data_IF_919973330332
#
_entry.id   IF_919973330332
#
_cell.length_a   1.000
_cell.length_b   1.000
_cell.length_c   1.000
_cell.angle_alpha   90.00
_cell.angle_beta   90.00
_cell.angle_gamma   90.00
#
_symmetry.space_group_name_H-M   'P 1'
#
loop_
_entity.id
_entity.type
_entity.pdbx_description
1 polymer ?
#
# COMPACT_ATOMS: atom_id res chain seq x y z
N UNK A 1 -14.00 9.45 -0.45
CA UNK A 1 -13.14 11.08 -0.14
C UNK A 1 -14.59 11.84 -0.86
N UNK A 2 -15.84 11.36 -1.61
CA UNK A 2 -17.05 12.30 -2.22
C UNK A 2 -17.44 13.06 -0.89
N UNK A 3 -17.90 11.85 -0.10
CA UNK A 3 -18.69 12.61 1.22
C UNK A 3 -17.61 13.56 2.55
N UNK A 4 -16.78 12.76 2.45
CA UNK A 4 -16.26 13.85 3.09
C UNK A 4 -15.62 15.35 2.69
N UNK A 5 -15.59 15.81 1.72
CA UNK A 5 -15.24 16.59 0.79
C UNK A 5 -16.78 17.51 0.72
N UNK A 6 -17.17 16.98 0.43
CA UNK A 6 -19.21 17.70 0.62
C UNK A 6 -19.18 17.79 2.43
N UNK A 7 -18.72 17.19 3.27
CA UNK A 7 -19.50 17.97 4.25
C UNK A 7 -18.39 18.86 4.74
N UNK A 8 -16.87 18.96 4.49
CA UNK A 8 -15.70 19.82 4.53
C UNK A 8 -16.42 21.40 3.98
N UNK A 9 -16.77 20.96 2.83
CA UNK A 9 -17.66 22.06 1.85
C UNK A 9 -18.68 22.64 2.66
N UNK A 10 -19.48 22.06 3.05
CA UNK A 10 -20.61 22.42 3.77
C UNK A 10 -20.14 23.06 5.36
N UNK A 11 -19.12 22.82 5.97
CA UNK A 11 -18.37 23.69 6.73
C UNK A 11 -18.29 24.81 6.61
N UNK A 12 -17.16 24.74 5.91
CA UNK A 12 -16.95 25.94 4.91
C UNK A 12 -18.06 27.00 4.57
N UNK A 13 -18.97 26.49 4.05
CA UNK A 13 -20.55 27.23 3.28
C UNK A 13 -20.89 27.75 4.36
N UNK A 14 -21.17 27.07 5.87
CA UNK A 14 -22.02 27.57 6.94
C UNK A 14 -21.89 29.18 8.17
N UNK A 15 -20.07 29.18 7.17
CA UNK A 15 -19.48 30.52 8.13
C UNK A 15 -20.38 31.60 7.45
N UNK A 16 -21.00 32.00 6.24
CA UNK A 16 -21.70 32.60 5.91
C UNK A 16 -23.08 32.29 5.26
N UNK A 17 -23.22 31.23 5.89
CA UNK A 17 -25.00 30.34 5.63
C UNK A 17 -25.48 29.40 7.06
N UNK A 18 -25.29 30.01 7.71
CA UNK A 18 -25.89 29.39 9.09
C UNK A 18 -27.06 28.44 8.85
N UNK A 19 -28.28 28.53 8.00
CA UNK A 19 -29.35 28.25 7.80
C UNK A 19 -29.23 26.57 6.84
N UNK A 20 -27.66 26.39 6.33
CA UNK A 20 -27.39 24.98 6.01
C UNK A 20 -27.13 24.19 7.19
N UNK A 21 -26.75 24.36 8.49
CA UNK A 21 -26.83 23.55 9.18
C UNK A 21 -27.49 22.57 9.20
N UNK A 22 -29.17 22.82 9.38
CA UNK A 22 -29.73 21.34 9.17
C UNK A 22 -29.51 20.32 8.55
N UNK A 23 -28.64 20.69 7.02
CA UNK A 23 -28.17 19.83 6.60
C UNK A 23 -26.72 18.81 6.66
N UNK A 24 -26.01 19.52 8.21
CA UNK A 24 -24.89 18.62 8.32
C UNK A 24 -25.13 17.15 8.83
N UNK A 25 -26.42 16.86 9.68
CA UNK A 25 -27.05 14.94 10.06
C UNK A 25 -26.82 14.14 8.59
N UNK A 26 -27.06 14.65 7.48
CA UNK A 26 -27.33 14.36 6.57
C UNK A 26 -25.85 13.64 6.00
N UNK A 27 -24.74 14.24 6.08
CA UNK A 27 -23.29 14.09 5.99
C UNK A 27 -22.93 12.82 6.77
N UNK A 28 -23.09 13.48 8.30
CA UNK A 28 -23.01 12.86 9.49
C UNK A 28 -23.21 11.23 8.87
N UNK A 29 -24.49 10.77 8.78
CA UNK A 29 -25.14 9.99 9.00
C UNK A 29 -24.29 8.97 7.86
N UNK A 30 -24.37 9.68 6.66
CA UNK A 30 -23.42 8.96 5.56
C UNK A 30 -21.70 9.05 5.77
N UNK A 31 -21.29 9.94 6.51
CA UNK A 31 -19.87 9.79 6.68
C UNK A 31 -19.69 8.28 7.94
N UNK A 32 -20.76 8.16 8.93
CA UNK A 32 -20.88 7.11 9.67
C UNK A 32 -21.27 5.77 8.86
N UNK A 33 -22.02 5.84 7.96
CA UNK A 33 -22.40 4.24 7.40
C UNK A 33 -21.40 4.19 6.55
N UNK A 34 -20.33 4.63 5.76
CA UNK A 34 -19.35 3.99 4.89
C UNK A 34 -18.37 4.66 5.59
N UNK A 35 -17.93 5.23 6.69
CA UNK A 35 -17.03 5.33 6.97
C UNK A 35 -16.74 3.58 8.30
N UNK A 36 -17.63 3.12 8.89
CA UNK A 36 -17.67 1.92 9.80
C UNK A 36 -17.22 0.85 8.80
N UNK A 37 -17.99 0.44 7.52
CA UNK A 37 -17.51 -0.15 6.09
C UNK A 37 -16.29 -0.06 5.93
N UNK A 38 -15.36 0.93 5.75
CA UNK A 38 -14.15 1.06 5.74
C UNK A 38 -13.33 0.51 6.91
N UNK A 39 -13.55 1.08 7.83
CA UNK A 39 -13.19 0.43 8.91
C UNK A 39 -12.97 -0.98 9.73
N UNK A 40 -13.97 -1.94 9.08
CA UNK A 40 -13.88 -2.93 9.50
C UNK A 40 -13.04 -3.54 8.37
N UNK A 41 -13.40 -3.37 6.78
CA UNK A 41 -12.90 -3.62 5.84
C UNK A 41 -11.25 -3.51 6.18
N UNK A 42 -10.80 -2.71 6.46
CA UNK A 42 -9.37 -2.23 6.61
C UNK A 42 -8.61 -3.17 7.76
N UNK A 43 -9.47 -3.10 8.33
CA UNK A 43 -9.26 -4.59 9.87
C UNK A 43 -9.00 -5.82 9.36
N UNK A 44 -10.27 -6.53 8.55
CA UNK A 44 -10.07 -7.44 7.61
C UNK A 44 -9.01 -7.68 6.84
N UNK A 45 -8.99 -6.87 6.00
CA UNK A 45 -8.04 -6.87 5.11
C UNK A 45 -6.29 -6.96 5.61
N UNK A 46 -5.76 -6.21 6.89
CA UNK A 46 -4.97 -6.01 7.48
C UNK A 46 -4.53 -7.23 8.04
N UNK A 47 -5.92 -8.33 8.70
CA UNK A 47 -5.62 -9.40 9.29
C UNK A 47 -5.14 -10.28 8.44
N UNK A 48 -6.09 -10.18 6.91
CA UNK A 48 -5.49 -11.51 5.79
C UNK A 48 -4.40 -11.44 5.44
N UNK A 49 -3.81 -9.83 5.21
CA UNK A 49 -2.72 -9.82 5.10
C UNK A 49 -0.92 -10.03 5.94
N UNK A 50 -1.35 -10.00 7.12
CA UNK A 50 -0.81 -10.57 8.42
C UNK A 50 -0.18 -11.79 8.17
N UNK A 51 -1.20 -12.86 7.68
CA UNK A 51 -1.42 -14.21 7.41
C UNK A 51 -0.01 -14.51 6.58
N UNK A 52 -0.16 -13.69 5.54
CA UNK A 52 1.00 -13.86 4.18
C UNK A 52 2.05 -13.49 4.75
N UNK A 53 2.45 -11.98 4.79
CA UNK A 53 3.31 -11.40 5.13
C UNK A 53 4.56 -11.94 6.35
N UNK A 54 3.97 -12.14 7.04
CA UNK A 54 4.93 -12.83 8.22
C UNK A 54 5.76 -14.08 7.50
N UNK A 55 5.28 -14.92 6.74
CA UNK A 55 6.10 -16.43 6.61
C UNK A 55 7.38 -15.88 5.21
N UNK A 56 6.93 -14.56 4.56
CA UNK A 56 7.59 -14.12 3.27
C UNK A 56 8.32 -12.92 3.58
N UNK A 57 8.41 -12.51 4.72
CA UNK A 57 9.27 -11.53 5.59
C UNK A 57 10.68 -12.27 6.26
N UNK A 58 10.10 -13.33 7.08
CA UNK A 58 10.78 -14.32 7.44
C UNK A 58 11.68 -15.05 6.24
N UNK A 59 11.14 -15.31 5.43
CA UNK A 59 11.89 -16.11 4.31
C UNK A 59 13.09 -14.79 3.69
N UNK A 60 12.82 -13.78 3.29
CA UNK A 60 13.22 -12.68 2.73
C UNK A 60 14.32 -12.11 3.78
N UNK A 61 14.65 -11.88 4.88
CA UNK A 61 14.87 -11.60 6.05
C UNK A 61 16.04 -12.95 6.99
N UNK A 62 15.72 -13.61 6.12
CA UNK A 62 16.61 -15.45 6.63
C UNK A 62 15.96 -15.68 7.97
N UNK A 63 14.55 -15.43 8.28
CA UNK A 63 14.50 -16.00 9.47
C UNK A 63 15.15 -14.83 10.71
N UNK A 64 15.61 -13.73 10.73
CA UNK A 64 15.88 -13.49 11.60
C UNK A 64 15.31 -12.48 11.65
N UNK A 65 14.17 -11.68 10.95
CA UNK A 65 13.23 -10.77 11.74
C UNK A 65 11.77 -11.18 11.14
N UNK A 66 10.78 -10.67 12.11
CA UNK A 66 9.29 -10.53 11.95
C UNK A 66 8.29 -9.41 11.52
N UNK A 67 7.67 -9.19 10.67
CA UNK A 67 7.19 -8.12 10.22
C UNK A 67 5.62 -8.08 10.59
N UNK A 68 5.02 -7.36 11.34
CA UNK A 68 3.62 -7.68 11.77
C UNK A 68 2.91 -6.10 11.18
N UNK A 69 2.07 -6.25 10.49
CA UNK A 69 1.34 -4.84 10.44
C UNK A 69 -0.03 -4.97 11.65
N UNK A 70 0.32 -2.96 12.00
CA UNK A 70 -1.12 -2.81 12.97
C UNK A 70 -2.18 -1.98 12.11
N UNK A 71 -3.46 -2.19 12.13
CA UNK A 71 -3.95 -1.24 11.78
C UNK A 71 -4.26 -0.52 12.81
N UNK A 72 -4.34 1.13 12.68
CA UNK A 72 -4.20 2.41 13.86
C UNK A 72 -5.78 2.88 13.70
N UNK A 73 -7.02 3.08 13.40
CA UNK A 73 -7.80 3.29 13.33
C UNK A 73 -7.45 4.76 14.19
N UNK A 74 -8.52 5.94 13.74
CA UNK A 74 -8.58 6.82 14.22
C UNK A 74 -9.73 6.87 15.00
N UNK A 75 -10.57 6.02 15.02
CA UNK A 75 -11.50 6.13 15.92
C UNK A 75 -12.04 4.50 15.48
N UNK A 76 -12.53 3.72 16.72
CA UNK A 76 -13.45 2.78 16.49
C UNK A 76 -14.62 2.70 16.38
N UNK A 77 -14.70 1.77 15.43
CA UNK A 77 -16.36 1.54 14.73
C UNK A 77 -17.44 1.87 15.68
N UNK A 78 -17.58 1.43 17.13
CA UNK A 78 -18.50 1.32 18.15
C UNK A 78 -18.09 2.73 18.43
N UNK A 79 -17.24 3.46 18.54
CA UNK A 79 -17.44 4.41 19.04
C UNK A 79 -17.16 6.13 18.17
N UNK A 80 -17.17 5.87 16.85
CA UNK A 80 -17.28 6.82 15.40
C UNK A 80 -18.36 7.78 15.95
N UNK A 81 -19.48 7.68 16.18
CA UNK A 81 -20.78 8.11 16.43
C UNK A 81 -20.96 9.55 17.43
N UNK A 82 -20.15 9.27 18.66
CA UNK A 82 -20.13 9.85 19.59
C UNK A 82 -18.84 10.99 19.59
N UNK A 83 -18.17 10.36 18.94
CA UNK A 83 -16.91 10.92 18.66
C UNK A 83 -16.71 12.36 17.28
N UNK A 84 -17.76 11.35 16.60
CA UNK A 84 -17.59 13.02 15.94
C UNK A 84 -19.28 13.80 16.23
N UNK A 85 -19.62 13.69 16.90
CA UNK A 85 -20.46 14.37 17.54
C UNK A 85 -19.88 15.27 18.46
N UNK A 86 -18.93 14.75 19.07
CA UNK A 86 -17.64 16.04 20.17
C UNK A 86 -16.71 16.13 19.42
N UNK A 87 -16.58 16.07 18.23
CA UNK A 87 -15.58 16.81 17.37
C UNK A 87 -16.55 17.71 16.24
N UNK A 88 -17.59 18.07 16.46
CA UNK A 88 -18.71 19.19 16.04
C UNK A 88 -17.79 20.10 16.18
N UNK A 89 -17.98 21.17 17.51
CA UNK A 89 -17.44 22.76 17.26
C UNK A 89 -16.24 22.67 16.89
N UNK A 90 -15.23 21.74 16.94
CA UNK A 90 -14.00 21.45 16.39
C UNK A 90 -14.17 21.72 15.02
N UNK A 91 -14.65 20.52 14.05
CA UNK A 91 -15.30 20.74 12.91
C UNK A 91 -15.46 22.29 12.24
N UNK A 92 -16.69 22.45 13.59
CA UNK A 92 -16.86 24.06 12.39
C UNK A 92 -15.99 24.92 12.40
N UNK A 93 -15.34 25.02 13.83
CA UNK A 93 -13.69 26.22 13.56
C UNK A 93 -13.06 26.13 12.76
N UNK A 94 -12.40 24.81 12.61
CA UNK A 94 -11.74 24.64 11.61
C UNK A 94 -11.72 24.58 9.75
N UNK A 95 -13.42 24.10 9.88
CA UNK A 95 -14.03 23.96 8.15
C UNK A 95 -13.41 22.20 7.93
N UNK A 96 -13.12 21.58 8.78
CA UNK A 96 -13.00 20.46 8.75
C UNK A 96 -13.15 19.17 9.42
N UNK A 97 -13.51 17.99 9.05
CA UNK A 97 -13.21 16.90 9.35
C UNK A 97 -12.16 16.50 9.74
N UNK A 98 -12.18 16.26 11.62
CA UNK A 98 -11.34 15.33 12.77
C UNK A 98 -10.97 13.99 12.79
N UNK A 99 -12.61 13.61 12.52
CA UNK A 99 -12.51 12.02 12.81
C UNK A 99 -13.00 11.26 12.02
N UNK A 100 -12.47 9.73 11.87
CA UNK A 100 -13.16 9.52 10.85
C UNK A 100 -12.14 8.37 10.28
N UNK A 101 -12.21 7.50 9.18
CA UNK A 101 -10.81 6.86 8.59
C UNK A 101 -10.02 6.83 7.55
N UNK A 102 -9.85 8.79 7.34
CA UNK A 102 -9.64 9.05 6.39
C UNK A 102 -7.91 9.86 7.44
N UNK A 103 -7.92 9.65 8.78
CA UNK A 103 -7.07 9.79 9.52
C UNK A 103 -6.62 8.83 10.01
N UNK A 104 -6.89 7.69 9.66
CA UNK A 104 -6.54 6.04 10.25
C UNK A 104 -4.94 6.02 9.92
N UNK A 105 -4.08 5.09 10.65
CA UNK A 105 -2.70 5.04 9.99
C UNK A 105 -2.46 3.33 9.92
N UNK A 106 -0.99 3.27 9.61
CA UNK A 106 -0.79 1.43 9.94
C UNK A 106 0.45 1.86 10.51
N UNK A 107 0.82 0.76 11.20
CA UNK A 107 1.99 -0.04 12.14
C UNK A 107 2.48 -0.31 11.57
N UNK A 108 4.01 -0.42 11.40
CA UNK A 108 4.65 -1.68 10.63
C UNK A 108 5.34 -1.89 11.55
N UNK A 109 5.58 -3.01 12.56
CA UNK A 109 6.28 -3.59 13.64
C UNK A 109 7.18 -4.68 13.00
N UNK A 110 8.53 -4.02 13.08
CA UNK A 110 9.52 -5.14 13.26
C UNK A 110 10.12 -5.68 14.09
N UNK A 111 10.49 -6.70 14.55
CA UNK A 111 10.62 -7.14 15.69
C UNK A 111 10.10 -6.71 16.89
N UNK A 112 9.23 -5.93 17.31
CA UNK A 112 9.14 -4.60 18.14
C UNK A 112 9.18 -3.09 17.88
N UNK A 113 9.98 -2.96 16.45
CA UNK A 113 10.36 -2.06 16.50
C UNK A 113 9.22 -1.05 15.30
N UNK A 114 8.70 0.11 15.54
CA UNK A 114 8.25 0.81 13.74
C UNK A 114 9.17 0.89 13.10
N UNK A 115 9.16 0.44 11.80
CA UNK A 115 10.18 0.50 10.82
C UNK A 115 10.16 1.90 10.45
N UNK A 116 8.71 2.46 10.14
CA UNK A 116 9.01 3.88 9.68
C UNK A 116 9.44 5.02 10.50
N UNK A 117 9.75 5.05 11.49
CA UNK A 117 10.61 6.09 12.23
C UNK A 117 12.07 5.54 12.71
N UNK A 118 12.08 4.36 13.29
CA UNK A 118 13.49 3.81 13.80
C UNK A 118 14.16 2.60 12.95
N UNK A 119 13.49 2.48 11.72
CA UNK A 119 14.09 0.55 10.73
C UNK A 119 15.43 1.48 9.86
N UNK A 120 16.53 0.98 9.85
CA UNK A 120 17.26 0.73 8.74
C UNK A 120 16.80 0.66 7.72
N UNK A 121 17.39 1.29 6.34
CA UNK A 121 17.09 1.24 5.08
C UNK A 121 17.10 0.16 4.76
N UNK A 122 17.91 -0.83 4.98
CA UNK A 122 17.75 -2.55 4.91
C UNK A 122 16.17 -3.24 5.05
N UNK A 123 15.94 -2.57 6.16
CA UNK A 123 14.53 -2.97 7.21
C UNK A 123 13.20 -2.74 6.21
N UNK A 124 13.09 -1.01 5.73
CA UNK A 124 12.10 -0.64 5.09
C UNK A 124 11.95 -1.11 4.30
N UNK A 125 13.22 -1.53 3.18
CA UNK A 125 13.37 -1.99 1.69
C UNK A 125 12.56 -3.32 1.90
N UNK A 126 12.93 -4.49 2.79
CA UNK A 126 12.56 -6.29 3.13
C UNK A 126 11.41 -6.05 3.37
N UNK A 127 10.27 -5.24 4.21
CA UNK A 127 9.10 -5.12 4.55
C UNK A 127 8.23 -4.72 3.47
N UNK A 128 8.94 -3.57 3.05
CA UNK A 128 8.06 -3.02 1.49
C UNK A 128 8.08 -3.95 0.43
N UNK A 129 9.07 -4.63 0.16
CA UNK A 129 9.02 -5.80 -0.39
C UNK A 129 8.41 -7.16 -0.33
N UNK A 130 8.29 -7.09 0.99
CA UNK A 130 7.57 -8.53 1.67
C UNK A 130 5.84 -8.15 1.72
N UNK A 131 5.76 -6.85 1.58
CA UNK A 131 4.06 -6.58 1.90
C UNK A 131 3.46 -6.98 0.14
N UNK A 132 4.80 -5.83 -0.80
CA UNK A 132 4.39 -5.92 -2.15
C UNK A 132 3.79 -7.51 -2.54
N UNK A 133 4.95 -8.62 -2.17
CA UNK A 133 4.78 -10.05 -2.79
C UNK A 133 3.48 -10.36 -1.33
N UNK A 134 3.20 -10.02 -0.54
CA UNK A 134 1.39 -10.30 0.35
C UNK A 134 0.16 -9.56 -0.61
N UNK A 135 0.62 -8.64 -0.89
CA UNK A 135 -0.12 -8.10 -2.10
C UNK A 135 -0.79 -8.97 -3.06
N UNK A 136 -0.03 -9.33 -3.61
CA UNK A 136 0.21 -10.39 -4.94
C UNK A 136 -0.65 -11.73 -4.87
N UNK A 137 -0.39 -12.16 -3.94
CA UNK A 137 -0.66 -13.51 -3.30
C UNK A 137 -2.12 -13.51 -2.46
N UNK A 138 -2.59 -12.51 -1.73
CA UNK A 138 -3.82 -11.93 -1.50
C UNK A 138 -4.97 -11.74 -2.69
N UNK A 139 -4.62 -11.16 -3.66
CA UNK A 139 -5.11 -10.94 -4.53
C UNK A 139 -5.42 -12.13 -5.39
N UNK A 140 -4.40 -12.86 -6.00
CA UNK A 140 -4.44 -14.35 -5.87
C UNK A 140 -5.81 -15.12 -5.46
N UNK A 141 -5.56 -14.87 -4.46
CA UNK A 141 -6.70 -15.51 -3.55
C UNK A 141 -7.88 -15.06 -3.33
N UNK A 142 -7.55 -13.89 -4.20
CA UNK A 142 -9.61 -13.17 -3.86
C UNK A 142 -10.08 -12.98 -4.88
N UNK A 143 -9.56 -13.24 -6.00
CA UNK A 143 -9.86 -13.44 -7.55
C UNK A 143 -9.88 -14.24 -8.66
N UNK A 144 -9.02 -15.48 -7.84
CA UNK A 144 -8.78 -16.36 -8.46
C UNK A 144 -7.83 -16.31 -9.53
N UNK A 145 -7.07 -15.02 -9.97
CA UNK A 145 -6.50 -15.08 -11.13
C UNK A 145 -5.05 -14.35 -10.76
N UNK A 146 -4.01 -14.77 -12.01
CA UNK A 146 -2.91 -14.61 -11.10
C UNK A 146 -3.09 -12.90 -12.04
N UNK A 147 -2.45 -12.40 -10.90
CA UNK A 147 -2.22 -10.29 -12.00
C UNK A 147 -1.08 -10.44 -12.61
N UNK A 148 -0.87 -9.36 -13.51
CA UNK A 148 0.00 -8.89 -14.11
C UNK A 148 0.81 -7.78 -12.99
N UNK A 149 2.35 -8.57 -13.12
CA UNK A 149 3.16 -7.59 -11.99
C UNK A 149 4.09 -6.12 -13.18
N UNK A 150 3.99 -5.03 -12.26
CA UNK A 150 4.42 -4.22 -12.85
C UNK A 150 5.89 -3.55 -11.78
N UNK A 151 6.92 -3.88 -12.44
CA UNK A 151 8.26 -3.37 -11.44
C UNK A 151 9.16 -2.45 -12.00
N UNK A 152 8.91 -1.37 -11.32
CA UNK A 152 9.33 -0.15 -11.92
C UNK A 152 10.89 0.21 -11.38
N UNK A 153 12.05 -0.07 -11.52
CA UNK A 153 13.44 0.35 -10.94
C UNK A 153 13.81 -0.63 -9.64
N UNK A 154 13.01 -1.23 -9.53
CA UNK A 154 12.95 -2.60 -7.82
C UNK A 154 14.01 -3.25 -7.58
N UNK A 155 14.61 -3.54 -8.54
CA UNK A 155 15.77 -4.42 -8.72
C UNK A 155 16.96 -3.37 -8.31
N UNK A 156 17.30 -2.02 -8.85
CA UNK A 156 18.17 -1.68 -8.53
C UNK A 156 18.19 -1.25 -6.58
N UNK A 157 17.36 -1.43 -6.11
CA UNK A 157 17.01 -1.06 -5.12
C UNK A 157 17.08 -2.12 -3.89
N UNK A 158 17.64 -3.26 -4.29
CA UNK A 158 17.45 -4.86 -3.91
C UNK A 158 19.26 -4.91 -4.21
N UNK A 159 19.91 -5.92 -2.57
CA UNK A 159 20.71 -6.63 -2.92
C UNK A 159 20.54 -8.35 -3.57
N UNK A 160 21.03 -8.83 -4.15
CA UNK A 160 21.60 -9.82 -4.65
C UNK A 160 20.35 -11.01 -4.28
N UNK A 161 20.73 -11.32 -2.48
CA UNK A 161 19.78 -12.34 -2.19
C UNK A 161 18.25 -11.94 -2.04
N UNK A 162 17.88 -10.64 -1.62
CA UNK A 162 16.47 -10.19 -2.00
C UNK A 162 15.94 -10.05 -3.75
N UNK A 163 17.22 -9.77 -4.63
CA UNK A 163 16.37 -9.59 -6.00
C UNK A 163 16.53 -11.55 -6.27
N UNK A 164 17.37 -12.38 -5.57
CA UNK A 164 16.97 -13.71 -6.06
C UNK A 164 15.88 -14.19 -5.19
N UNK A 165 15.42 -14.10 -4.44
CA UNK A 165 14.11 -13.93 -3.81
C UNK A 165 12.72 -13.59 -4.27
N UNK A 166 12.74 -11.90 -4.93
CA UNK A 166 12.01 -11.90 -5.43
C UNK A 166 11.54 -12.26 -6.87
N UNK A 167 12.41 -12.01 -7.71
CA UNK A 167 12.37 -13.02 -9.26
C UNK A 167 12.80 -14.79 -9.05
N UNK A 168 12.35 -15.42 -7.66
CA UNK A 168 11.94 -16.96 -7.90
C UNK A 168 10.44 -16.88 -7.38
N UNK A 169 9.79 -15.58 -6.58
CA UNK A 169 8.35 -15.37 -6.41
C UNK A 169 7.33 -15.19 -7.37
N UNK A 170 8.49 -14.68 -8.43
CA UNK A 170 7.27 -14.12 -10.04
C UNK A 170 7.47 -14.79 -10.64
N UNK A 171 7.98 -16.11 -10.67
CA UNK A 171 8.52 -17.05 -11.98
C UNK A 171 7.17 -17.19 -12.73
N UNK A 172 5.94 -17.24 -11.70
CA UNK A 172 5.52 -17.64 -12.23
C UNK A 172 3.66 -16.85 -12.85
N UNK A 173 4.19 -15.22 -13.05
CA UNK A 173 3.75 -14.27 -12.70
C UNK A 173 4.07 -13.60 -14.16
N UNK A 174 3.39 -12.94 -14.65
CA UNK A 174 3.34 -12.14 -15.91
C UNK A 174 4.16 -10.74 -15.54
N UNK A 175 5.37 -10.61 -15.78
CA UNK A 175 5.63 -9.23 -15.21
C UNK A 175 6.32 -8.32 -16.22
N UNK A 176 6.40 -7.15 -16.03
CA UNK A 176 6.87 -6.59 -16.65
C UNK A 176 7.76 -5.23 -16.01
N UNK A 177 9.42 -5.17 -16.38
CA UNK A 177 10.20 -4.87 -15.36
C UNK A 177 10.83 -4.03 -16.04
N UNK A 178 11.22 -2.71 -15.48
CA UNK A 178 12.05 -1.53 -16.27
C UNK A 178 13.62 -1.30 -14.63
N UNK A 179 14.28 -1.23 -15.69
CA UNK A 179 15.90 -1.21 -14.74
C UNK A 179 16.79 -0.06 -15.82
N UNK A 180 17.56 0.39 -15.80
CA UNK A 180 18.47 0.88 -15.80
C UNK A 180 19.57 -0.08 -16.64
N UNK A 181 19.78 -1.24 -16.26
CA UNK A 181 21.05 -2.03 -16.95
C UNK A 181 20.28 -3.12 -16.87
N UNK A 182 20.51 -4.47 -17.59
CA UNK A 182 20.33 -5.81 -17.05
C UNK A 182 21.72 -6.21 -16.52
N UNK A 183 21.99 -6.18 -15.34
CA UNK A 183 22.95 -6.78 -14.33
C UNK A 183 23.37 -8.57 -14.81
N UNK A 184 24.33 -9.16 -14.97
CA UNK A 184 24.51 -10.33 -15.44
C UNK A 184 24.12 -11.15 -14.52
N UNK A 185 24.10 -11.20 -13.22
CA UNK A 185 23.21 -12.20 -12.28
C UNK A 185 21.80 -12.18 -12.93
N UNK A 186 20.99 -11.04 -13.23
CA UNK A 186 19.87 -11.21 -13.42
C UNK A 186 19.47 -11.89 -14.98
N UNK A 187 20.38 -11.83 -15.84
CA UNK A 187 20.63 -12.77 -17.19
C UNK A 187 21.02 -13.97 -16.87
N UNK A 188 21.81 -14.45 -16.17
CA UNK A 188 21.97 -15.88 -15.75
C UNK A 188 20.76 -16.53 -15.33
N UNK A 189 19.80 -16.08 -14.31
CA UNK A 189 19.15 -16.82 -13.51
C UNK A 189 17.71 -16.56 -13.51
N UNK A 190 17.49 -15.61 -14.50
CA UNK A 190 15.92 -15.51 -14.90
C UNK A 190 15.73 -15.64 -16.51
N UNK A 191 14.33 -16.78 -16.32
CA UNK A 191 14.10 -16.52 -17.78
C UNK A 191 13.58 -15.32 -18.56
N UNK A 192 14.41 -14.75 -19.09
CA UNK A 192 13.69 -13.47 -19.60
C UNK A 192 12.99 -13.55 -21.38
N UNK A 193 11.57 -13.59 -21.24
CA UNK A 193 10.85 -14.07 -22.32
C UNK A 193 11.33 -13.16 -23.60
N UNK A 194 11.24 -11.24 -23.28
CA UNK A 194 11.35 -10.87 -23.97
C UNK A 194 11.76 -9.19 -23.66
N UNK A 195 12.95 -8.77 -24.27
CA UNK A 195 13.69 -7.30 -23.72
C UNK A 195 13.53 -6.24 -24.57
N UNK A 196 12.94 -5.15 -24.57
CA UNK A 196 12.99 -3.97 -24.86
C UNK A 196 13.84 -2.76 -24.44
N UNK A 197 14.59 -2.45 -25.14
CA UNK A 197 15.21 -1.34 -25.23
C UNK A 197 14.75 0.09 -25.58
N UNK A 198 14.49 1.20 -24.19
CA UNK A 198 14.32 2.57 -24.63
C UNK A 198 15.55 3.53 -24.65
N UNK A 199 15.31 4.08 -26.11
CA UNK A 199 16.49 5.08 -26.33
C UNK A 199 15.67 6.49 -26.87
N UNK A 200 16.01 7.35 -26.44
CA UNK A 200 15.23 8.84 -27.18
C UNK A 200 13.39 8.56 -27.30
N UNK A 201 12.53 8.11 -26.24
CA UNK A 201 11.83 8.29 -26.43
C UNK A 201 11.21 7.03 -27.27
N UNK A 202 11.88 6.38 -27.84
CA UNK A 202 11.59 5.45 -28.52
C UNK A 202 11.75 3.87 -28.07
N UNK A 203 11.07 2.65 -28.59
CA UNK A 203 11.19 0.84 -28.23
C UNK A 203 11.81 0.41 -28.84
N UNK A 204 12.80 -0.28 -28.79
CA UNK A 204 13.39 -1.62 -29.67
C UNK A 204 13.05 -2.87 -29.25
N UNK A 205 12.73 -3.80 -29.88
CA UNK A 205 12.67 -4.95 -29.09
C UNK A 205 14.42 -5.92 -29.61
N UNK A 206 14.70 -6.17 -28.84
CA UNK A 206 16.09 -6.91 -28.66
C UNK A 206 15.44 -8.27 -28.45
N UNK A 207 16.57 -8.86 -29.24
CA UNK A 207 17.01 -10.49 -29.09
C UNK A 207 17.93 -10.72 -28.04
N UNK A 208 17.72 -11.86 -27.80
CA UNK A 208 18.46 -12.37 -26.29
C UNK A 208 20.07 -12.27 -26.74
N UNK A 209 20.18 -12.52 -28.17
CA UNK A 209 22.02 -12.54 -28.32
C UNK A 209 22.93 -11.19 -28.90
N UNK A 210 21.93 -9.80 -28.74
CA UNK A 210 22.29 -8.65 -28.69
C UNK A 210 22.78 -8.11 -27.55
N UNK A 211 22.93 -8.79 -26.40
CA UNK A 211 23.53 -8.08 -25.40
C UNK A 211 24.63 -8.71 -25.03
N UNK A 212 25.25 -9.67 -25.68
CA UNK A 212 26.45 -10.81 -24.96
C UNK A 212 27.79 -9.73 -25.62
N UNK A 213 27.39 -8.57 -26.45
CA UNK A 213 29.00 -7.91 -26.98
C UNK A 213 29.05 -6.04 -26.37
N UNK A 214 29.15 -6.77 -24.95
CA UNK A 214 29.06 -5.27 -24.22
C UNK A 214 30.13 -5.99 -23.15
#
# INVERSE_FOLDING_TARGET
NKILNQRNKLLKDMIYRPDLKETLPIWDEQLLEYGRRIIRRRKTFIDELNEIVYELHRNISGSKETLILKYEPNIDDAFFQDELNRAKEKDLRYCQTSVGPHRDDMLFDVSGIDIRKYGSQGQQRTSALSLKLAEIELVKKSIHETPVLLLDDVLSELDSSRQNYLLNSIHDIQTIITCTGLDEFIRNRFEINKIFKVIDGSIFACEQEDFNEH
#
